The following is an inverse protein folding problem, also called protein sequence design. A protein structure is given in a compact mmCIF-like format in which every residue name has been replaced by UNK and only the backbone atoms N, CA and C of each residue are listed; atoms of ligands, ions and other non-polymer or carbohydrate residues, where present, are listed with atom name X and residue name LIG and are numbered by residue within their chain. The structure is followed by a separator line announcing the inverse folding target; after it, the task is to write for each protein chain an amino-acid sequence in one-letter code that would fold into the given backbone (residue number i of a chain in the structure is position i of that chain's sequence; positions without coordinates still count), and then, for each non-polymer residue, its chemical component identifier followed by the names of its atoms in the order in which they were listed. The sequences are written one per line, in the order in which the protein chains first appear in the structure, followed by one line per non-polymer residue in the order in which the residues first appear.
data_IF_137521706025
#
_entry.id   IF_137521706025
#
_cell.length_a   1.000
_cell.length_b   1.000
_cell.length_c   1.000
_cell.angle_alpha   90.00
_cell.angle_beta   90.00
_cell.angle_gamma   90.00
#
_symmetry.space_group_name_H-M   'P 1'
#
loop_
_entity.id
_entity.type
_entity.pdbx_description
1 polymer ?
#
# COMPACT_ATOMS: atom_id res chain seq x y z
N UNK A 1 4.67 36.60 -21.17
CA UNK A 1 4.59 35.39 -21.47
C UNK A 1 5.35 34.47 -20.64
N UNK A 2 6.68 35.02 -19.79
CA UNK A 2 7.78 34.00 -19.63
C UNK A 2 7.07 33.39 -18.26
N UNK A 3 6.26 34.54 -17.10
CA UNK A 3 6.15 34.07 -16.08
C UNK A 3 4.78 32.97 -15.83
N UNK A 4 3.99 33.23 -16.70
CA UNK A 4 2.62 32.73 -16.79
C UNK A 4 3.30 31.35 -17.54
N UNK A 5 4.27 31.09 -17.99
CA UNK A 5 4.59 29.63 -18.67
C UNK A 5 5.00 28.72 -17.10
N UNK A 6 6.43 29.46 -16.28
CA UNK A 6 6.25 28.70 -15.27
C UNK A 6 5.30 28.67 -14.11
N UNK A 7 4.49 29.41 -13.61
CA UNK A 7 3.42 28.93 -12.86
C UNK A 7 2.66 27.94 -13.30
N UNK A 8 2.04 27.78 -14.52
CA UNK A 8 1.38 26.83 -15.63
C UNK A 8 2.26 25.31 -15.85
N UNK A 9 3.70 25.51 -15.24
CA UNK A 9 4.29 24.35 -15.24
C UNK A 9 4.53 23.65 -13.81
N UNK A 10 4.43 24.79 -12.85
CA UNK A 10 4.85 23.87 -11.18
C UNK A 10 3.29 23.90 -11.06
N UNK A 11 2.22 24.10 -11.76
CA UNK A 11 1.16 23.42 -11.50
C UNK A 11 0.56 22.28 -12.29
N UNK A 12 1.09 21.74 -13.37
CA UNK A 12 1.02 20.91 -14.14
C UNK A 12 1.83 19.88 -12.95
N UNK A 13 3.28 19.97 -12.84
CA UNK A 13 4.28 19.75 -11.92
C UNK A 13 3.39 18.78 -10.24
N UNK A 14 2.54 19.74 -9.70
CA UNK A 14 2.02 19.42 -8.46
C UNK A 14 0.94 18.40 -8.97
N UNK A 15 -0.02 19.01 -10.04
CA UNK A 15 -1.26 17.59 -10.02
C UNK A 15 -0.56 16.74 -10.04
N UNK A 16 0.72 16.13 -11.39
CA UNK A 16 1.15 14.62 -11.65
C UNK A 16 2.10 14.10 -10.31
N UNK A 17 2.55 14.97 -9.28
CA UNK A 17 2.74 14.68 -7.65
C UNK A 17 1.80 14.34 -7.01
N UNK A 18 0.54 15.02 -7.15
CA UNK A 18 -0.60 14.26 -6.24
C UNK A 18 -1.56 13.44 -6.46
N UNK A 19 -1.81 12.92 -8.07
CA UNK A 19 -2.53 11.93 -8.94
C UNK A 19 -1.43 10.55 -8.96
N UNK A 20 -0.06 11.06 -8.57
CA UNK A 20 1.17 9.52 -8.82
C UNK A 20 0.70 9.23 -7.31
N UNK A 21 -0.20 8.93 -6.37
CA UNK A 21 -0.60 7.94 -5.76
C UNK A 21 -0.52 6.73 -6.11
N UNK A 22 0.88 6.11 -6.02
CA UNK A 22 1.08 4.83 -6.08
C UNK A 22 0.18 4.00 -6.09
N UNK A 23 -0.18 3.51 -7.13
CA UNK A 23 -0.70 2.57 -7.26
C UNK A 23 0.15 1.68 -8.24
N UNK A 24 1.27 1.44 -7.49
CA UNK A 24 2.46 0.34 -7.78
C UNK A 24 1.39 -1.03 -8.27
N UNK A 25 1.26 -0.95 -9.74
CA UNK A 25 0.79 -2.07 -10.46
C UNK A 25 2.24 -2.94 -10.28
N UNK A 26 2.31 -3.98 -8.84
CA UNK A 26 3.11 -5.04 -8.81
C UNK A 26 1.75 -5.65 -9.20
N UNK A 27 1.99 -7.22 -9.97
CA UNK A 27 1.84 -8.46 -10.13
C UNK A 27 0.47 -8.20 -9.52
N UNK A 28 -0.98 -8.17 -9.99
CA UNK A 28 -2.17 -8.33 -9.67
C UNK A 28 -2.67 -9.24 -8.16
N UNK A 29 -1.97 -8.69 -6.81
CA UNK A 29 -2.26 -9.48 -5.69
C UNK A 29 -3.48 -8.53 -5.37
N UNK A 30 -4.59 -9.24 -5.59
CA UNK A 30 -6.01 -8.58 -4.70
C UNK A 30 -5.74 -8.52 -2.97
N UNK A 31 -6.30 -7.33 -3.18
CA UNK A 31 -5.67 -6.96 -1.52
C UNK A 31 -6.79 -7.06 -0.62
N UNK A 32 -6.49 -7.98 -0.06
CA UNK A 32 -7.67 -8.28 0.65
C UNK A 32 -6.88 -8.97 1.85
N UNK A 33 -7.25 -8.20 3.44
CA UNK A 33 -6.37 -8.59 4.47
C UNK A 33 -7.07 -9.91 5.21
N UNK A 34 -8.10 -10.55 4.63
CA UNK A 34 -8.33 -12.01 5.03
C UNK A 34 -7.51 -13.44 4.59
N UNK A 35 -6.75 -13.13 3.52
CA UNK A 35 -5.36 -13.64 3.14
C UNK A 35 -4.22 -13.59 4.41
N UNK A 36 -4.27 -12.66 5.51
CA UNK A 36 -2.93 -12.21 6.63
C UNK A 36 -3.64 -13.35 7.89
N UNK A 37 -5.14 -13.93 7.49
CA UNK A 37 -5.61 -15.34 8.25
C UNK A 37 -4.37 -16.00 8.64
N UNK A 38 -3.53 -16.61 8.04
CA UNK A 38 -2.32 -17.82 8.79
C UNK A 38 -1.37 -16.74 9.99
N UNK A 39 -1.93 -15.73 9.69
CA UNK A 39 -0.79 -15.26 10.66
C UNK A 39 -1.08 -14.79 12.00
N UNK A 40 -2.73 -14.66 12.58
CA UNK A 40 -3.22 -14.66 13.64
C UNK A 40 -2.97 -15.21 14.95
N UNK A 41 -2.35 -16.48 14.79
CA UNK A 41 -1.92 -17.07 15.73
C UNK A 41 -0.42 -16.23 16.01
N UNK A 42 0.38 -16.14 15.19
CA UNK A 42 1.65 -15.76 15.30
C UNK A 42 1.71 -14.01 16.09
N UNK A 43 0.36 -12.94 15.88
CA UNK A 43 -0.16 -11.87 16.23
C UNK A 43 -0.58 -12.13 17.64
N UNK A 44 -1.21 -13.00 18.29
CA UNK A 44 -2.41 -13.44 19.47
C UNK A 44 -1.16 -13.74 20.29
N UNK A 45 -0.22 -15.02 19.75
CA UNK A 45 0.73 -15.61 21.16
C UNK A 45 2.15 -15.72 21.31
N UNK A 46 2.09 -14.50 19.90
CA UNK A 46 4.30 -14.12 19.87
C UNK A 46 4.85 -15.30 19.43
N UNK A 47 3.87 -16.22 19.04
CA UNK A 47 4.65 -17.56 18.58
C UNK A 47 5.11 -17.46 17.08
N UNK A 48 6.02 -18.36 16.84
CA UNK A 48 7.07 -17.92 15.34
C UNK A 48 6.00 -18.08 14.12
N UNK A 49 6.19 -17.06 13.29
CA UNK A 49 5.40 -16.69 12.22
C UNK A 49 5.39 -18.45 11.27
N UNK A 50 4.14 -18.66 10.87
CA UNK A 50 4.29 -20.27 10.23
C UNK A 50 4.83 -19.68 8.49
N UNK A 51 5.02 -20.91 7.95
CA UNK A 51 5.86 -20.16 6.51
C UNK A 51 4.80 -19.66 5.57
N UNK A 52 3.06 -20.42 5.79
CA UNK A 52 2.07 -19.58 4.95
C UNK A 52 2.11 -18.31 5.16
N UNK A 53 2.10 -17.86 6.38
CA UNK A 53 2.00 -16.41 7.09
C UNK A 53 2.88 -15.82 6.90
N UNK A 54 4.44 -15.69 6.30
CA UNK A 54 5.33 -15.13 5.81
C UNK A 54 4.91 -15.42 4.24
N UNK A 55 4.69 -15.96 3.81
CA UNK A 55 4.56 -16.19 1.88
C UNK A 55 3.58 -15.23 1.88
N UNK A 56 2.37 -15.27 2.76
CA UNK A 56 1.38 -14.12 2.32
C UNK A 56 1.40 -12.45 2.75
N UNK A 57 2.53 -12.48 3.79
CA UNK A 57 2.71 -11.30 4.26
C UNK A 57 3.93 -10.85 3.13
N UNK A 58 4.35 -11.63 2.82
CA UNK A 58 5.29 -10.56 1.35
C UNK A 58 4.51 -10.73 0.44
N UNK A 59 3.46 -11.27 -0.31
CA UNK A 59 2.78 -11.41 -1.49
C UNK A 59 1.89 -10.10 -1.11
N UNK A 60 1.89 -9.84 -0.09
CA UNK A 60 0.60 -8.40 0.73
C UNK A 60 1.37 -7.44 0.77
N UNK A 61 2.91 -7.18 0.74
CA UNK A 61 3.59 -6.21 0.87
C UNK A 61 3.19 -4.98 0.25
N UNK A 62 2.93 -4.94 -0.86
CA UNK A 62 2.60 -3.68 -1.74
C UNK A 62 0.95 -2.76 -1.01
N UNK A 63 0.14 -4.08 -0.31
CA UNK A 63 -1.26 -3.14 0.32
C UNK A 63 -1.40 -3.34 1.58
N UNK A 64 -0.40 -3.45 2.42
CA UNK A 64 -0.09 -3.12 4.06
C UNK A 64 -0.16 -1.67 4.56
N UNK A 65 0.55 -0.52 3.67
CA UNK A 65 0.29 0.81 4.18
C UNK A 65 -1.52 1.10 3.88
N UNK A 66 -1.74 0.56 2.97
CA UNK A 66 -3.15 0.78 2.89
C UNK A 66 -4.18 0.18 4.24
N UNK A 67 -3.71 -0.94 4.39
CA UNK A 67 -4.75 -1.64 5.63
C UNK A 67 -4.33 -0.68 6.69
N UNK A 68 -2.89 0.02 6.94
CA UNK A 68 -3.04 0.60 8.45
C UNK A 68 -3.56 1.64 8.19
N UNK A 69 -3.35 2.45 7.28
CA UNK A 69 -4.56 3.70 7.12
C UNK A 69 -5.92 2.97 6.50
N UNK A 70 -6.80 2.23 6.43
CA UNK A 70 -7.91 2.29 6.75
C UNK A 70 -8.35 2.04 8.07
N UNK A 71 -9.49 2.84 8.85
CA UNK A 71 -10.27 2.99 9.62
C UNK A 71 -10.92 1.35 9.72
N UNK A 72 -11.34 0.88 8.93
CA UNK A 72 -12.23 0.14 9.08
C UNK A 72 -11.64 -1.07 8.89
N UNK A 73 -10.75 -1.95 9.32
CA UNK A 73 -9.41 -2.45 9.61
C UNK A 73 -8.75 -2.30 11.11
N UNK A 74 -9.44 -1.30 11.88
CA UNK A 74 -8.97 -1.45 13.28
C UNK A 74 -9.73 -2.07 14.08
#
# INVERSE_FOLDING_TARGET
MKRVSFVALCVVALAVVLFSGESRTAEAVTCNPAELSPCIPALESSSAPSRDCCSKLKAQQPCLCGYIKNPSLK
#
